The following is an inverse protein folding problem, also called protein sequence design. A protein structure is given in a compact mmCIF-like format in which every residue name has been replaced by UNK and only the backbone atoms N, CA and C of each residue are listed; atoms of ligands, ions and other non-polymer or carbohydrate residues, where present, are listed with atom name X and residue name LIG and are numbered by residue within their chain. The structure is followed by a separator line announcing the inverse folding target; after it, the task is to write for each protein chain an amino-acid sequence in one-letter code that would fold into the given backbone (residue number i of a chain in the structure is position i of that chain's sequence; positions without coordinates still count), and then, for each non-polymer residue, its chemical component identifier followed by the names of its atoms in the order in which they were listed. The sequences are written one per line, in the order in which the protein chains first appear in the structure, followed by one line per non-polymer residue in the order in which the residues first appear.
data_IF_920163003616
#
_entry.id   IF_920163003616
#
_cell.length_a   1.000
_cell.length_b   1.000
_cell.length_c   1.000
_cell.angle_alpha   90.00
_cell.angle_beta   90.00
_cell.angle_gamma   90.00
#
_symmetry.space_group_name_H-M   'P 1'
#
loop_
_entity.id
_entity.type
_entity.pdbx_description
1 polymer ?
#
# COMPACT_ATOMS: atom_id res chain seq x y z
N UNK A 1 -46.83 -11.92 -5.90
CA UNK A 1 -46.13 -12.50 -6.67
C UNK A 1 -44.80 -12.47 -7.70
N UNK A 2 -43.79 -12.54 -7.22
CA UNK A 2 -42.73 -12.67 -8.13
C UNK A 2 -42.38 -13.47 -9.18
N UNK A 3 -42.96 -13.29 -10.75
CA UNK A 3 -42.30 -13.82 -11.63
C UNK A 3 -41.36 -13.94 -11.89
N UNK A 4 -40.61 -15.29 -11.70
CA UNK A 4 -39.57 -15.86 -11.90
C UNK A 4 -38.77 -15.27 -13.43
N UNK A 5 -38.56 -14.39 -14.01
CA UNK A 5 -38.11 -14.18 -14.89
C UNK A 5 -37.19 -15.34 -15.67
N UNK A 6 -37.13 -16.31 -16.30
CA UNK A 6 -36.69 -17.17 -17.07
C UNK A 6 -35.50 -16.69 -17.89
N UNK A 7 -34.33 -15.90 -17.55
CA UNK A 7 -33.34 -15.40 -18.82
C UNK A 7 -32.96 -16.68 -19.48
N UNK A 8 -32.48 -16.73 -20.70
CA UNK A 8 -32.16 -17.63 -21.13
C UNK A 8 -30.87 -17.34 -21.03
N UNK A 9 -30.13 -18.78 -21.82
CA UNK A 9 -28.27 -18.33 -21.29
C UNK A 9 -27.62 -16.97 -22.75
N UNK A 10 -28.14 -17.05 -23.36
CA UNK A 10 -28.15 -15.84 -24.58
C UNK A 10 -28.79 -14.52 -23.87
N UNK A 11 -29.42 -14.09 -22.97
CA UNK A 11 -29.80 -13.06 -22.49
C UNK A 11 -28.96 -12.46 -21.39
N UNK A 12 -28.99 -13.43 -20.69
CA UNK A 12 -27.46 -13.90 -19.30
C UNK A 12 -25.79 -13.52 -20.06
N UNK A 13 -25.74 -13.92 -21.43
CA UNK A 13 -24.48 -13.73 -22.06
C UNK A 13 -24.33 -12.10 -22.87
N UNK A 14 -25.52 -11.93 -23.27
CA UNK A 14 -25.69 -10.54 -23.64
C UNK A 14 -24.93 -9.29 -22.67
N UNK A 15 -26.03 -9.34 -21.45
CA UNK A 15 -26.29 -8.34 -20.56
C UNK A 15 -24.81 -8.46 -19.48
N UNK A 16 -24.04 -9.80 -19.39
CA UNK A 16 -22.69 -9.80 -18.85
C UNK A 16 -21.81 -9.07 -19.84
N UNK A 17 -21.48 -9.07 -21.10
CA UNK A 17 -20.77 -8.50 -22.16
C UNK A 17 -21.55 -6.76 -21.86
N UNK A 18 -22.38 -6.35 -21.90
CA UNK A 18 -22.87 -5.25 -21.81
C UNK A 18 -22.52 -4.46 -20.62
N UNK A 19 -22.51 -5.37 -19.50
CA UNK A 19 -21.94 -4.58 -18.39
C UNK A 19 -20.50 -5.05 -18.03
N UNK A 20 -19.51 -5.26 -18.78
CA UNK A 20 -18.59 -5.99 -18.87
C UNK A 20 -17.54 -4.68 -19.58
N UNK A 21 -17.99 -4.33 -20.94
CA UNK A 21 -18.11 -3.38 -21.33
C UNK A 21 -18.38 -1.71 -21.06
N UNK A 22 -19.21 -1.48 -20.60
CA UNK A 22 -19.34 -0.69 -20.10
C UNK A 22 -18.89 -0.17 -18.29
N UNK A 23 -18.30 -1.26 -17.91
CA UNK A 23 -17.67 -1.17 -16.56
C UNK A 23 -16.35 -0.59 -17.29
N UNK A 24 -15.36 -1.49 -18.17
CA UNK A 24 -14.32 -0.90 -19.18
C UNK A 24 -14.39 0.08 -19.30
N UNK A 25 -15.05 1.20 -19.91
CA UNK A 25 -15.46 2.48 -20.51
C UNK A 25 -15.42 3.51 -19.28
N UNK A 26 -16.04 3.04 -18.09
CA UNK A 26 -16.40 4.03 -17.15
C UNK A 26 -14.65 3.61 -16.50
N UNK A 27 -13.84 2.34 -16.20
CA UNK A 27 -12.45 2.06 -15.97
C UNK A 27 -11.78 3.28 -16.71
N UNK A 28 -11.25 3.48 -17.89
CA UNK A 28 -10.94 4.03 -18.57
C UNK A 28 -11.11 5.60 -18.28
N UNK A 29 -12.33 5.94 -18.71
CA UNK A 29 -12.31 7.53 -17.81
C UNK A 29 -12.14 8.09 -16.70
N UNK A 30 -12.60 7.24 -15.86
CA UNK A 30 -12.21 7.36 -14.14
C UNK A 30 -10.57 6.95 -14.08
N UNK A 31 -9.54 6.43 -15.09
CA UNK A 31 -7.96 6.63 -14.98
C UNK A 31 -7.62 7.86 -15.90
N UNK A 32 -8.35 8.49 -16.80
CA UNK A 32 -8.16 9.39 -17.13
C UNK A 32 -8.42 10.72 -16.42
N UNK A 33 -9.76 10.82 -16.32
CA UNK A 33 -10.22 11.98 -14.98
C UNK A 33 -8.97 11.57 -13.97
N UNK A 34 -8.56 10.81 -13.57
CA UNK A 34 -7.86 10.43 -12.53
C UNK A 34 -6.35 11.17 -12.69
N UNK A 35 -5.92 10.93 -14.02
CA UNK A 35 -4.24 11.59 -14.72
C UNK A 35 -4.92 13.12 -14.64
N UNK A 36 -5.66 13.45 -15.48
CA UNK A 36 -5.95 15.06 -15.29
C UNK A 36 -6.08 15.86 -13.96
N UNK A 37 -6.53 15.04 -12.81
CA UNK A 37 -6.69 15.99 -11.47
C UNK A 37 -5.34 15.51 -11.12
N UNK A 38 -5.08 14.37 -11.13
CA UNK A 38 -3.19 14.43 -10.44
C UNK A 38 -2.68 15.49 -11.31
N UNK A 39 -2.42 16.54 -12.61
CA UNK A 39 -1.70 17.49 -12.81
C UNK A 39 -2.42 18.99 -12.53
N UNK A 40 -3.58 18.53 -11.54
CA UNK A 40 -3.88 19.72 -11.19
C UNK A 40 -3.97 20.65 -9.52
N UNK A 41 -3.67 19.02 -9.00
CA UNK A 41 -3.99 19.08 -7.16
C UNK A 41 -1.81 19.13 -6.71
N UNK A 42 -1.93 19.77 -5.88
CA UNK A 42 -0.52 19.57 -5.19
C UNK A 42 -0.46 18.46 -4.61
N UNK A 43 0.82 18.21 -4.55
CA UNK A 43 1.07 16.86 -3.10
C UNK A 43 0.74 17.47 -2.02
N UNK A 44 -0.14 16.19 -1.02
CA UNK A 44 -0.58 16.55 -0.14
C UNK A 44 -1.96 17.12 -0.14
N UNK A 45 -2.32 17.73 -1.32
CA UNK A 45 -3.32 18.05 -1.17
C UNK A 45 -4.69 17.38 -1.60
N UNK A 46 -6.02 17.82 -1.02
CA UNK A 46 -7.42 16.77 -1.44
C UNK A 46 -8.54 17.44 -1.87
N UNK A 47 -9.69 17.58 -2.46
CA UNK A 47 -10.81 17.73 -2.94
C UNK A 47 -11.37 16.86 -2.92
N UNK A 48 -12.64 17.44 -2.47
CA UNK A 48 -13.94 17.03 -1.90
C UNK A 48 -14.85 16.62 -2.92
N UNK A 49 -14.99 15.24 -3.53
CA UNK A 49 -16.00 15.62 -4.96
C UNK A 49 -17.73 15.54 -3.68
N UNK A 50 -18.53 16.55 -4.61
CA UNK A 50 -19.92 16.15 -4.40
C UNK A 50 -20.65 16.47 -5.34
N UNK A 51 -22.24 15.85 -4.91
CA UNK A 51 -23.35 16.75 -5.93
C UNK A 51 -23.29 18.02 -5.89
N UNK A 52 -24.66 18.52 -6.87
CA UNK A 52 -24.90 19.80 -7.02
C UNK A 52 -25.97 19.82 -5.80
N UNK A 53 -26.75 19.34 -5.01
CA UNK A 53 -27.09 19.55 -4.06
C UNK A 53 -26.19 19.51 -2.63
N UNK A 54 -25.03 19.76 -3.23
CA UNK A 54 -23.94 19.71 -2.36
C UNK A 54 -23.53 18.16 -1.42
N UNK A 55 -24.10 16.94 -1.61
CA UNK A 55 -23.82 15.78 -0.80
C UNK A 55 -22.58 15.24 -1.03
N UNK A 56 -21.70 15.04 -0.17
CA UNK A 56 -20.57 14.45 -0.04
C UNK A 56 -20.83 13.23 -0.45
N UNK A 57 -19.85 12.73 -2.43
CA UNK A 57 -19.44 11.85 -2.58
C UNK A 57 -18.49 10.62 -2.17
N UNK A 58 -17.66 11.96 -1.41
CA UNK A 58 -15.93 11.56 -1.80
C UNK A 58 -15.10 12.11 -1.49
N UNK A 59 -13.63 11.84 -1.85
CA UNK A 59 -12.57 12.95 -1.84
C UNK A 59 -11.57 12.72 -3.09
N UNK A 60 -11.03 12.79 -3.38
CA UNK A 60 -9.57 12.43 -4.38
C UNK A 60 -8.03 13.47 -3.50
N UNK A 61 -7.16 12.32 -3.22
CA UNK A 61 -6.50 13.45 -2.49
C UNK A 61 -5.21 13.15 -3.62
N UNK A 62 -4.15 13.35 -3.63
CA UNK A 62 -2.43 13.22 -3.78
C UNK A 62 -1.87 13.19 -3.06
N UNK A 63 -1.48 11.79 -2.52
CA UNK A 63 -0.74 11.52 -2.06
C UNK A 63 0.86 11.91 -1.54
N UNK A 64 1.31 12.72 -0.28
CA UNK A 64 2.78 13.33 -0.83
C UNK A 64 3.62 12.27 0.52
N UNK A 65 3.82 10.99 0.10
CA UNK A 65 4.00 10.15 0.23
C UNK A 65 5.51 10.31 1.04
N UNK A 66 5.84 10.03 2.08
CA UNK A 66 6.60 10.48 3.11
C UNK A 66 8.02 9.85 2.32
N UNK A 67 9.15 10.65 2.07
CA UNK A 67 10.78 9.74 1.52
C UNK A 67 10.87 8.26 2.40
N UNK A 68 11.17 7.69 1.18
CA UNK A 68 12.06 6.28 1.58
C UNK A 68 13.34 6.12 0.93
N UNK A 69 14.10 5.72 1.82
CA UNK A 69 15.64 5.60 1.33
C UNK A 69 15.39 3.94 0.30
N UNK A 70 16.50 4.20 -0.34
CA UNK A 70 17.38 3.02 -1.06
C UNK A 70 18.80 2.89 -0.82
N UNK A 71 19.59 1.31 -0.47
CA UNK A 71 20.59 1.48 -0.58
C UNK A 71 21.03 1.40 -1.78
N UNK A 72 21.89 1.94 -2.12
CA UNK A 72 22.18 1.63 -3.63
C UNK A 72 23.48 1.44 -3.83
N UNK A 73 24.53 1.38 -2.69
CA UNK A 73 25.90 0.41 -2.75
C UNK A 73 25.95 0.23 -1.62
N UNK A 74 25.63 -1.24 -0.95
CA UNK A 74 25.66 -1.84 0.38
C UNK A 74 27.67 -2.25 0.58
N UNK A 75 28.46 -1.77 -0.66
CA UNK A 75 29.60 -2.48 0.53
C UNK A 75 30.04 -0.49 1.15
N UNK A 76 30.29 0.25 0.00
CA UNK A 76 30.77 1.46 0.04
C UNK A 76 29.84 2.26 1.47
N UNK A 77 28.15 1.36 2.09
CA UNK A 77 27.79 1.91 3.12
C UNK A 77 28.52 1.18 4.36
N UNK A 78 28.40 -0.22 4.13
CA UNK A 78 29.55 -1.23 5.53
C UNK A 78 30.52 -0.32 5.51
N UNK A 79 31.53 -0.26 4.88
CA UNK A 79 32.95 0.44 4.73
C UNK A 79 33.05 1.77 5.75
N UNK A 80 31.71 2.81 5.52
CA UNK A 80 31.33 3.88 6.36
C UNK A 80 31.04 3.45 7.76
N UNK A 81 30.03 2.60 7.65
CA UNK A 81 29.56 2.25 8.79
C UNK A 81 30.61 1.66 9.73
N UNK A 82 31.50 0.95 9.40
CA UNK A 82 32.92 0.65 9.87
C UNK A 82 33.88 1.55 10.31
N UNK A 83 33.45 2.94 9.87
CA UNK A 83 34.50 3.67 10.20
C UNK A 83 34.01 4.90 10.77
N UNK A 84 32.67 4.93 10.45
CA UNK A 84 31.89 6.25 11.58
C UNK A 84 31.34 5.35 12.95
N UNK A 85 31.49 3.94 12.72
CA UNK A 85 30.66 3.48 13.88
C UNK A 85 31.15 2.52 14.41
N UNK A 86 32.75 2.13 14.49
CA UNK A 86 33.40 1.22 14.44
C UNK A 86 32.83 0.18 15.76
N UNK A 87 32.57 0.97 16.84
CA UNK A 87 32.19 0.89 17.95
C UNK A 87 30.62 -0.37 17.96
N UNK A 88 30.06 -0.01 16.89
CA UNK A 88 28.51 -0.18 17.17
C UNK A 88 28.37 -1.86 15.41
N UNK A 89 29.35 -2.34 15.27
CA UNK A 89 29.78 -3.17 14.44
C UNK A 89 30.09 -4.77 15.00
N UNK A 90 28.91 -5.40 15.03
CA UNK A 90 29.34 -6.82 15.28
C UNK A 90 29.83 -8.10 14.65
N UNK A 91 30.64 -8.28 14.89
CA UNK A 91 31.35 -9.80 14.06
C UNK A 91 30.30 -11.20 14.40
N UNK A 92 30.30 -12.02 13.79
CA UNK A 92 29.56 -13.49 14.19
C UNK A 92 30.35 -14.34 13.74
N UNK A 93 30.35 -15.39 13.99
CA UNK A 93 30.83 -16.86 13.77
C UNK A 93 29.50 -17.41 13.52
N UNK A 94 29.46 -18.30 12.90
CA UNK A 94 28.35 -19.42 12.40
C UNK A 94 28.42 -20.90 12.63
N UNK A 95 28.03 -21.34 13.81
CA UNK A 95 28.52 -22.79 14.28
C UNK A 95 27.18 -23.41 12.84
N UNK A 96 27.84 -24.57 13.12
CA UNK A 96 26.81 -25.90 12.28
C UNK A 96 25.25 -26.70 12.94
N UNK A 97 25.40 -27.65 13.53
CA UNK A 97 24.36 -27.69 13.46
C UNK A 97 23.89 -27.64 14.91
N UNK A 98 23.72 -26.25 15.35
CA UNK A 98 23.66 -25.60 16.57
C UNK A 98 23.13 -26.27 18.00
N UNK A 99 21.93 -26.65 17.80
CA UNK A 99 21.40 -27.84 18.66
C UNK A 99 22.09 -28.90 19.10
N UNK A 100 23.44 -29.39 17.55
CA UNK A 100 24.09 -30.73 18.85
C UNK A 100 25.17 -29.85 19.62
N UNK A 101 25.99 -28.75 18.37
CA UNK A 101 26.87 -28.18 19.46
C UNK A 101 27.12 -27.49 20.55
N UNK A 102 26.24 -26.61 20.69
CA UNK A 102 25.97 -26.04 21.86
C UNK A 102 26.31 -26.53 23.27
N UNK A 103 25.31 -27.92 23.41
CA UNK A 103 25.19 -28.33 24.64
C UNK A 103 26.83 -29.15 24.57
N UNK A 104 27.49 -29.80 23.99
CA UNK A 104 28.91 -29.93 23.79
C UNK A 104 29.71 -28.94 23.94
N UNK A 105 29.87 -27.85 23.61
CA UNK A 105 30.46 -26.84 24.14
C UNK A 105 30.46 -26.28 25.23
N UNK A 106 29.08 -26.17 25.97
CA UNK A 106 28.78 -26.09 27.47
C UNK A 106 29.48 -27.12 28.43
N UNK A 107 29.20 -28.46 27.94
CA UNK A 107 29.64 -29.65 28.79
C UNK A 107 31.29 -29.21 29.14
N UNK A 108 31.92 -29.17 27.99
CA UNK A 108 33.16 -29.04 27.76
C UNK A 108 33.81 -27.76 28.37
N UNK A 109 33.20 -26.84 29.04
CA UNK A 109 33.23 -25.89 29.92
C UNK A 109 33.77 -24.95 28.58
N UNK A 110 34.31 -24.68 27.24
CA UNK A 110 34.87 -24.03 26.04
C UNK A 110 33.77 -22.79 25.67
N UNK A 111 33.38 -22.19 26.92
CA UNK A 111 32.82 -21.04 26.76
C UNK A 111 33.16 -19.66 26.00
N UNK A 112 34.56 -19.83 25.73
CA UNK A 112 35.82 -19.37 25.39
C UNK A 112 35.27 -19.35 23.06
N UNK A 113 34.69 -20.12 22.48
CA UNK A 113 34.29 -20.78 21.20
C UNK A 113 33.15 -20.45 21.07
N UNK A 114 32.13 -19.81 21.61
CA UNK A 114 31.15 -19.20 21.18
C UNK A 114 30.51 -17.82 22.02
N UNK A 115 29.94 -17.34 21.05
CA UNK A 115 29.65 -15.79 21.68
C UNK A 115 28.22 -15.67 21.23
N UNK A 116 27.43 -15.26 22.27
CA UNK A 116 26.22 -14.78 22.28
C UNK A 116 25.76 -13.79 21.08
N UNK A 117 24.81 -13.94 20.61
CA UNK A 117 24.70 -12.57 19.52
C UNK A 117 23.25 -12.33 19.61
N UNK A 118 22.65 -11.48 20.01
CA UNK A 118 21.95 -10.68 20.11
C UNK A 118 21.30 -10.28 18.51
N UNK A 119 20.37 -10.85 18.13
CA UNK A 119 19.71 -10.57 16.66
C UNK A 119 18.76 -9.52 17.12
N UNK A 120 19.08 -8.59 16.45
CA UNK A 120 17.91 -7.72 16.84
C UNK A 120 16.53 -8.38 15.64
N UNK A 121 15.53 -8.27 16.45
CA UNK A 121 14.44 -8.72 15.31
C UNK A 121 13.97 -8.09 14.56
N UNK A 122 13.24 -8.97 13.53
CA UNK A 122 12.61 -8.12 12.23
C UNK A 122 11.58 -7.03 12.48
N UNK A 123 10.78 -7.49 13.76
CA UNK A 123 9.72 -7.08 14.25
C UNK A 123 10.20 -5.18 14.96
N UNK A 124 11.39 -5.35 15.59
CA UNK A 124 12.12 -3.82 15.91
C UNK A 124 12.60 -2.95 14.99
N UNK A 125 12.98 -3.68 13.76
CA UNK A 125 13.24 -2.77 12.66
C UNK A 125 12.65 -2.44 11.97
N UNK A 126 11.02 -2.86 11.89
CA UNK A 126 9.83 -2.87 11.68
C UNK A 126 9.19 -1.50 12.47
N UNK A 127 9.44 -1.54 14.07
CA UNK A 127 9.36 -0.52 14.78
C UNK A 127 10.40 0.96 14.11
N UNK A 128 11.27 1.00 14.17
CA UNK A 128 12.32 1.85 13.42
C UNK A 128 12.10 2.30 12.46
N UNK A 129 11.18 1.84 11.55
CA UNK A 129 11.01 1.85 10.38
C UNK A 129 9.71 3.41 10.33
N UNK A 130 8.56 2.78 11.03
CA UNK A 130 7.43 3.23 11.48
C UNK A 130 8.00 4.88 12.18
N UNK A 131 8.87 4.72 13.16
CA UNK A 131 9.93 6.26 13.82
C UNK A 131 10.01 6.77 13.08
N UNK A 132 11.24 6.39 11.81
CA UNK A 132 11.80 6.85 11.09
C UNK A 132 10.62 8.33 10.21
N UNK A 133 9.59 7.14 9.87
CA UNK A 133 8.35 7.54 8.61
C UNK A 133 7.69 9.02 9.75
N UNK A 134 8.12 9.13 11.10
CA UNK A 134 7.09 9.99 11.83
C UNK A 134 7.91 11.35 12.07
N UNK A 135 8.87 11.20 11.34
CA UNK A 135 10.31 12.44 11.74
C UNK A 135 11.44 12.28 12.48
N UNK A 136 11.47 11.25 13.30
CA UNK A 136 12.31 10.96 14.70
C UNK A 136 13.57 10.52 13.70
N UNK A 137 14.84 10.72 13.49
CA UNK A 137 16.08 10.93 12.63
C UNK A 137 16.56 8.94 13.36
N UNK A 138 16.63 8.48 12.37
CA UNK A 138 17.07 6.65 12.64
C UNK A 138 18.04 6.52 11.84
N UNK A 139 19.36 6.47 12.20
CA UNK A 139 20.51 5.91 12.01
C UNK A 139 20.40 5.36 10.62
N UNK A 140 21.21 4.46 9.73
CA UNK A 140 20.52 4.31 8.31
C UNK A 140 19.47 3.66 7.85
N UNK A 141 18.35 4.67 8.37
CA UNK A 141 16.52 4.38 7.17
C UNK A 141 16.92 6.18 6.55
N UNK A 142 16.92 6.30 5.43
CA UNK A 142 16.47 7.32 4.66
C UNK A 142 15.44 7.24 4.49
N UNK A 143 15.10 8.68 4.17
CA UNK A 143 13.46 8.86 3.77
C UNK A 143 14.02 9.09 2.44
N UNK A 144 13.34 9.20 1.30
CA UNK A 144 13.15 9.91 -0.18
C UNK A 144 11.94 9.55 -0.78
N UNK A 145 11.10 10.90 -1.42
CA UNK A 145 9.76 11.26 -0.65
C UNK A 145 8.97 10.32 -1.78
N UNK A 146 8.08 9.23 -1.28
CA UNK A 146 7.26 8.12 -1.93
C UNK A 146 6.57 8.66 -3.10
N UNK A 147 6.09 7.92 -4.19
CA UNK A 147 5.78 8.35 -5.68
C UNK A 147 4.36 9.07 -5.91
N UNK A 148 3.80 10.36 -5.43
CA UNK A 148 2.40 10.69 -5.49
C UNK A 148 1.03 9.75 -5.76
N UNK A 149 0.55 9.22 -5.71
CA UNK A 149 -0.11 8.28 -6.00
C UNK A 149 -1.46 9.42 -5.37
N UNK A 150 -2.39 9.19 -6.75
CA UNK A 150 -4.08 9.94 -6.67
C UNK A 150 -4.76 8.81 -6.31
N UNK A 151 -5.39 9.03 -4.89
CA UNK A 151 -6.35 8.14 -4.58
C UNK A 151 -7.75 8.44 -4.74
N UNK A 152 -8.94 7.71 -4.78
CA UNK A 152 -10.31 8.10 -4.82
C UNK A 152 -10.75 7.14 -3.44
N UNK A 153 -11.38 8.06 -2.40
CA UNK A 153 -12.13 7.26 -1.70
C UNK A 153 -13.44 7.85 -1.50
N UNK A 154 -14.51 6.42 -1.23
CA UNK A 154 -16.10 6.79 -1.76
C UNK A 154 -16.68 7.10 -0.21
N UNK A 155 -17.54 7.70 -0.38
CA UNK A 155 -18.45 7.51 0.95
C UNK A 155 -18.96 6.32 1.15
N UNK A 156 -19.52 6.24 2.05
CA UNK A 156 -20.64 5.07 2.53
C UNK A 156 -21.65 5.33 1.75
N UNK A 157 -22.42 6.33 1.84
CA UNK A 157 -23.50 6.95 1.44
C UNK A 157 -23.07 7.45 -0.21
N UNK A 158 -22.25 7.07 -1.04
CA UNK A 158 -21.58 7.84 -2.28
C UNK A 158 -22.61 6.61 -3.45
N UNK A 159 -22.89 5.10 -3.19
CA UNK A 159 -23.54 4.12 -4.19
C UNK A 159 -25.05 4.43 -3.81
N UNK A 160 -25.79 4.88 -3.02
CA UNK A 160 -27.42 5.40 -3.38
C UNK A 160 -27.50 6.79 -3.96
N UNK A 161 -26.52 7.80 -3.97
CA UNK A 161 -26.48 9.43 -4.23
C UNK A 161 -26.12 8.89 -6.14
N UNK A 162 -25.14 8.31 -6.34
CA UNK A 162 -24.62 7.74 -7.59
C UNK A 162 -26.03 6.88 -8.29
N UNK A 163 -26.73 5.97 -7.59
CA UNK A 163 -27.93 5.47 -7.99
C UNK A 163 -28.75 6.11 -8.60
N UNK A 164 -29.13 7.38 -7.65
CA UNK A 164 -30.07 7.98 -7.63
C UNK A 164 -30.08 8.72 -9.13
N UNK A 165 -28.76 9.34 -8.93
CA UNK A 165 -28.05 10.49 -10.50
C UNK A 165 -28.01 9.21 -12.03
N UNK A 166 -28.15 7.99 -12.16
CA UNK A 166 -27.94 7.29 -12.92
C UNK A 166 -29.64 6.88 -13.01
N UNK A 167 -30.25 6.64 -12.36
CA UNK A 167 -31.68 6.58 -12.32
C UNK A 167 -32.80 7.71 -12.85
N UNK A 168 -32.12 8.96 -12.53
CA UNK A 168 -32.69 10.21 -13.17
C UNK A 168 -31.96 10.60 -14.77
N UNK A 169 -31.04 9.37 -15.22
CA UNK A 169 -30.48 9.39 -16.37
C UNK A 169 -31.80 9.29 -17.91
N UNK A 170 -31.27 9.81 -19.07
CA UNK A 170 -32.33 9.55 -19.79
C UNK A 170 -32.16 8.69 -20.74
N UNK A 171 -30.86 7.70 -19.99
CA UNK A 171 -30.88 6.67 -20.73
C UNK A 171 -30.32 6.23 -19.40
N UNK A 172 -31.43 4.42 -19.38
CA UNK A 172 -31.09 3.90 -18.00
C UNK A 172 -29.70 3.25 -18.58
N UNK A 173 -28.61 3.19 -17.49
CA UNK A 173 -27.42 2.95 -18.09
C UNK A 173 -27.37 1.35 -17.44
N UNK A 174 -27.89 0.76 -16.57
CA UNK A 174 -27.89 0.11 -15.83
C UNK A 174 -29.02 -0.66 -15.50
N UNK A 175 -29.70 -1.98 -15.81
CA UNK A 175 -31.03 -2.55 -15.09
C UNK A 175 -31.11 -2.17 -13.70
N UNK A 176 -30.43 -1.29 -12.86
CA UNK A 176 -31.12 -1.43 -11.46
C UNK A 176 -32.06 -0.48 -11.43
N UNK A 177 -33.44 -0.42 -12.35
CA UNK A 177 -34.65 -0.08 -11.85
C UNK A 177 -35.43 -1.42 -11.50
N UNK A 178 -36.22 -1.35 -10.70
CA UNK A 178 -37.32 -2.30 -9.72
C UNK A 178 -38.22 -2.77 -10.71
#
# INVERSE_FOLDING_TARGET
MTDIEAYTNADLAYKIVMLKTLADLVLEEFKRSKQVMGEQIARGDSVAARTADDRKLGRVTKSDPKPEATVTDPDALDDWLRTEYPDKIESRVELGRVDEILPILIDAGRSDLFTEVHVVPAYLVGQAKAAAARGRPIPGITVAPGKPVVSATKEITAEYAVRELLAGARVPLLGIEA
#
